data_IF_333143763635
#
_entry.id   IF_333143763635
#
_cell.length_a   1.000
_cell.length_b   1.000
_cell.length_c   1.000
_cell.angle_alpha   90.00
_cell.angle_beta   90.00
_cell.angle_gamma   90.00
#
_symmetry.space_group_name_H-M   'P 1'
#
loop_
_entity.id
_entity.type
_entity.pdbx_description
1 polymer ?
#
# COMPACT_ATOMS: atom_id res chain seq x y z
N UNK A 1 11.88 16.03 30.72
CA UNK A 1 10.99 17.02 29.97
C UNK A 1 11.36 18.18 29.94
N UNK A 2 12.31 18.71 29.24
CA UNK A 2 12.38 20.00 28.62
C UNK A 2 11.45 20.69 27.60
N UNK A 3 10.49 21.27 28.03
CA UNK A 3 9.84 22.21 27.39
C UNK A 3 10.36 23.51 26.56
N UNK A 4 10.83 23.40 25.20
CA UNK A 4 11.42 24.46 24.95
C UNK A 4 10.12 25.44 24.56
N UNK A 5 9.46 26.43 25.68
CA UNK A 5 8.76 27.50 25.14
C UNK A 5 9.66 28.14 24.31
N UNK A 6 8.90 27.91 23.35
CA UNK A 6 9.22 29.07 21.82
C UNK A 6 8.41 30.63 22.67
N UNK A 7 9.60 31.37 23.07
CA UNK A 7 9.65 32.68 23.18
C UNK A 7 8.24 33.58 21.80
N UNK A 8 7.21 33.83 22.22
CA UNK A 8 6.91 34.58 21.34
C UNK A 8 7.32 35.37 20.82
N UNK A 9 8.20 35.93 19.96
CA UNK A 9 8.79 37.32 19.18
C UNK A 9 7.81 38.00 19.42
N UNK A 10 7.56 38.80 20.63
CA UNK A 10 6.28 39.86 20.40
C UNK A 10 6.89 41.00 19.43
N UNK A 11 6.08 40.93 18.14
CA UNK A 11 6.36 42.02 17.33
C UNK A 11 6.11 43.13 18.16
N UNK A 12 7.46 44.68 17.14
CA UNK A 12 6.96 46.49 17.91
C UNK A 12 5.51 46.36 17.72
N UNK A 13 5.29 47.39 18.18
CA UNK A 13 3.88 48.70 17.81
C UNK A 13 4.22 49.10 16.65
N UNK A 14 3.46 49.12 15.45
CA UNK A 14 4.29 50.16 14.16
C UNK A 14 2.54 50.51 13.85
N UNK A 15 3.03 52.27 12.99
CA UNK A 15 2.67 52.98 12.64
C UNK A 15 2.35 52.87 11.45
N UNK A 16 1.40 53.02 10.73
CA UNK A 16 1.46 53.42 9.29
C UNK A 16 2.14 54.80 9.04
N UNK A 17 3.11 54.39 8.18
CA UNK A 17 4.14 55.77 7.58
C UNK A 17 5.37 55.46 8.64
N UNK A 18 5.36 54.57 9.70
CA UNK A 18 6.92 54.51 9.99
C UNK A 18 8.54 54.36 9.21
N UNK A 19 8.79 54.49 9.34
CA UNK A 19 10.43 54.53 8.45
C UNK A 19 11.00 52.98 9.36
N UNK A 20 11.37 52.15 8.74
CA UNK A 20 11.95 50.52 8.83
C UNK A 20 12.83 50.39 7.82
N UNK A 21 14.51 50.51 8.62
CA UNK A 21 15.29 50.26 8.18
C UNK A 21 16.01 48.86 8.70
N UNK A 22 16.06 48.65 6.73
CA UNK A 22 16.82 46.88 6.26
C UNK A 22 18.14 46.23 7.17
N UNK A 23 17.77 46.04 8.22
CA UNK A 23 19.38 45.28 8.07
C UNK A 23 20.09 44.26 7.44
N UNK A 24 19.15 43.14 6.82
CA UNK A 24 19.60 42.23 6.01
C UNK A 24 18.77 41.66 5.27
N UNK A 25 18.87 41.12 4.34
CA UNK A 25 18.37 39.92 3.09
C UNK A 25 19.02 39.13 3.41
N UNK A 26 18.09 37.56 4.20
CA UNK A 26 18.83 36.35 3.60
C UNK A 26 17.84 35.87 2.91
N UNK A 27 17.86 34.80 1.92
CA UNK A 27 17.66 33.87 0.79
C UNK A 27 17.72 32.43 1.27
N UNK A 28 17.02 31.96 1.81
CA UNK A 28 16.64 30.18 1.72
C UNK A 28 15.98 30.07 1.01
N UNK A 29 16.72 28.93 0.13
CA UNK A 29 15.77 28.04 -0.51
C UNK A 29 14.74 26.75 0.07
N UNK A 30 13.78 27.09 0.22
CA UNK A 30 13.05 25.97 0.67
C UNK A 30 12.04 24.81 -0.31
N UNK A 31 11.96 23.59 -0.21
CA UNK A 31 11.54 22.37 -0.94
C UNK A 31 10.11 22.11 -0.11
N UNK A 32 9.19 21.76 -1.06
CA UNK A 32 8.08 20.93 -0.46
C UNK A 32 8.61 19.63 -0.44
N UNK A 33 7.54 19.23 0.78
CA UNK A 33 8.63 17.79 1.43
C UNK A 33 7.01 16.92 0.77
N UNK A 34 7.36 15.52 -0.12
CA UNK A 34 6.42 14.33 -0.07
C UNK A 34 5.12 14.65 1.10
N UNK A 35 3.75 14.06 1.46
CA UNK A 35 3.35 13.51 2.69
C UNK A 35 4.11 12.02 2.84
N UNK A 36 3.90 12.31 4.79
CA UNK A 36 4.75 11.31 5.28
C UNK A 36 4.19 9.71 4.73
N UNK A 37 4.79 8.45 4.97
CA UNK A 37 4.56 7.52 4.90
C UNK A 37 3.41 7.37 6.44
N UNK A 38 2.53 6.07 6.13
CA UNK A 38 1.61 6.19 7.21
C UNK A 38 2.41 5.29 8.94
N UNK A 39 2.29 5.71 9.84
CA UNK A 39 2.09 5.40 10.95
C UNK A 39 1.01 4.31 11.21
N UNK A 40 0.98 3.62 11.89
CA UNK A 40 -0.11 2.60 12.27
C UNK A 40 -1.39 2.83 12.75
N UNK A 41 -1.08 4.15 13.66
CA UNK A 41 -2.49 4.90 13.62
C UNK A 41 -3.14 5.72 12.22
N UNK A 42 -1.94 6.28 11.59
CA UNK A 42 -2.38 7.16 10.74
C UNK A 42 -3.28 6.22 9.72
N UNK A 43 -2.70 4.80 9.03
CA UNK A 43 -3.20 3.94 8.39
C UNK A 43 -4.52 3.70 9.08
N UNK A 44 -4.74 3.30 10.20
CA UNK A 44 -6.15 3.06 10.87
C UNK A 44 -7.09 3.99 10.62
N UNK A 45 -6.85 5.23 10.84
CA UNK A 45 -7.36 6.54 10.78
C UNK A 45 -8.20 6.66 9.19
N UNK A 46 -7.22 6.08 8.51
CA UNK A 46 -7.24 6.28 6.58
C UNK A 46 -8.50 4.98 6.38
N UNK A 47 -8.08 3.95 7.03
CA UNK A 47 -8.85 2.81 6.95
C UNK A 47 -10.19 3.33 7.19
N UNK A 48 -10.81 4.27 8.56
CA UNK A 48 -11.74 4.07 9.39
C UNK A 48 -12.34 5.53 8.52
N UNK A 49 -11.56 5.92 7.68
CA UNK A 49 -12.37 7.15 6.77
C UNK A 49 -13.12 7.12 5.48
N UNK A 50 -11.86 6.13 5.19
CA UNK A 50 -12.70 5.34 3.95
C UNK A 50 -13.78 4.06 3.81
N UNK A 51 -14.24 3.72 5.12
CA UNK A 51 -15.34 2.80 5.51
C UNK A 51 -14.70 1.03 5.58
N UNK A 52 -13.25 1.33 5.35
CA UNK A 52 -12.71 -0.22 4.87
C UNK A 52 -12.71 -0.89 6.38
N UNK A 53 -13.11 -1.73 6.45
CA UNK A 53 -12.86 -2.23 8.02
C UNK A 53 -13.82 -1.96 9.30
N UNK A 54 -13.61 -2.61 10.29
CA UNK A 54 -14.92 -2.03 11.60
C UNK A 54 -13.44 -1.82 12.66
N UNK A 55 -13.69 -1.34 13.79
CA UNK A 55 -13.03 -1.54 15.40
C UNK A 55 -12.46 -3.02 15.15
N UNK A 56 -12.98 -4.07 15.18
CA UNK A 56 -12.68 -5.24 15.57
C UNK A 56 -11.41 -5.54 14.61
N UNK A 57 -11.31 -5.10 13.29
CA UNK A 57 -10.97 -5.75 12.34
C UNK A 57 -8.93 -5.05 12.10
N UNK A 58 -9.50 -4.00 12.68
CA UNK A 58 -8.36 -2.83 12.12
C UNK A 58 -6.79 -3.79 12.54
N UNK A 59 -6.92 -4.35 13.97
CA UNK A 59 -5.86 -4.81 14.62
C UNK A 59 -5.01 -6.26 13.52
N UNK A 60 -6.06 -7.08 13.09
CA UNK A 60 -5.90 -7.93 12.31
C UNK A 60 -5.28 -7.51 10.88
N UNK A 61 -6.16 -6.57 9.94
CA UNK A 61 -5.15 -6.12 9.05
C UNK A 61 -4.13 -5.61 9.02
N UNK A 62 -3.62 -4.90 10.00
CA UNK A 62 -2.28 -4.55 10.19
C UNK A 62 -0.89 -5.82 10.27
N UNK A 63 -1.58 -6.27 11.42
CA UNK A 63 -0.89 -7.86 11.67
C UNK A 63 -0.37 -7.99 10.39
N UNK A 64 -1.81 -9.35 9.81
CA UNK A 64 -1.77 -9.48 8.18
C UNK A 64 -0.43 -9.16 7.62
N UNK A 65 -0.82 -7.68 7.00
CA UNK A 65 -0.01 -7.43 5.79
C UNK A 65 1.71 -7.17 6.81
N UNK A 66 1.84 -7.10 7.54
CA UNK A 66 2.96 -7.38 8.33
C UNK A 66 3.86 -9.16 8.34
N UNK A 67 2.94 -9.95 8.84
CA UNK A 67 3.20 -11.04 9.21
C UNK A 67 3.42 -11.87 8.12
N UNK A 68 2.55 -11.49 6.63
CA UNK A 68 2.73 -11.84 5.54
C UNK A 68 3.89 -10.91 4.57
N UNK A 69 5.07 -10.52 5.23
CA UNK A 69 5.46 -9.88 4.77
C UNK A 69 5.41 -8.38 3.29
N UNK A 70 4.69 -8.10 3.72
CA UNK A 70 4.41 -7.12 2.33
C UNK A 70 4.52 -5.79 3.02
N UNK A 71 4.64 -5.32 3.76
CA UNK A 71 5.57 -4.79 4.63
C UNK A 71 6.32 -4.25 5.85
N UNK A 72 7.17 -3.49 6.23
CA UNK A 72 7.87 -3.69 7.18
C UNK A 72 7.84 -1.98 7.75
N UNK A 73 8.25 -2.65 8.76
CA UNK A 73 8.22 -1.03 9.86
C UNK A 73 9.25 -0.40 10.49
N UNK A 74 9.63 0.34 10.33
CA UNK A 74 11.17 1.41 10.04
C UNK A 74 10.56 2.34 10.57
N UNK A 75 11.10 3.07 11.82
CA UNK A 75 11.03 4.32 12.40
C UNK A 75 9.77 4.63 12.77
N UNK A 76 8.23 3.63 13.03
CA UNK A 76 7.07 3.47 13.25
C UNK A 76 6.27 4.19 12.00
N UNK A 77 6.78 4.15 10.46
CA UNK A 77 6.07 4.26 9.77
C UNK A 77 6.45 2.94 8.69
N UNK A 78 5.22 2.57 7.99
CA UNK A 78 5.40 1.65 7.13
C UNK A 78 5.77 1.87 5.84
N UNK A 79 6.74 0.83 5.50
CA UNK A 79 7.33 0.75 3.84
C UNK A 79 7.16 0.07 3.31
N UNK A 80 6.65 -0.36 2.41
CA UNK A 80 5.84 -1.27 1.21
C UNK A 80 7.32 -2.25 0.73
N UNK A 81 7.21 -3.52 0.58
CA UNK A 81 8.37 -4.21 0.34
C UNK A 81 7.72 -4.73 -1.02
N UNK A 82 8.80 -5.35 -1.58
CA UNK A 82 8.83 -5.55 -3.12
C UNK A 82 7.52 -6.76 -3.62
N UNK A 83 7.29 -7.49 -2.30
CA UNK A 83 6.67 -8.59 -2.41
C UNK A 83 5.24 -7.95 -2.18
N UNK A 84 4.93 -7.08 -1.62
CA UNK A 84 3.63 -6.05 -1.24
C UNK A 84 3.39 -5.50 -2.43
N UNK A 85 4.19 -5.25 -3.10
CA UNK A 85 4.29 -4.27 -4.63
C UNK A 85 3.41 -5.22 -5.85
N UNK A 86 4.45 -6.07 -5.85
CA UNK A 86 4.09 -7.69 -6.75
C UNK A 86 2.59 -8.02 -6.47
N UNK A 87 2.34 -8.30 -5.13
CA UNK A 87 0.77 -9.08 -4.77
C UNK A 87 0.19 -8.02 -5.08
N UNK A 88 0.04 -6.88 -4.76
CA UNK A 88 -1.28 -5.60 -4.94
C UNK A 88 -1.18 -5.22 -6.37
N UNK A 89 -0.46 -5.04 -7.44
CA UNK A 89 -0.49 -5.26 -8.75
C UNK A 89 -1.23 -6.32 -9.23
N UNK A 90 -0.53 -7.60 -9.24
CA UNK A 90 -1.60 -8.81 -9.49
C UNK A 90 -3.10 -8.81 -9.22
N UNK A 91 -3.20 -8.69 -7.69
CA UNK A 91 -4.41 -8.27 -7.38
C UNK A 91 -5.15 -7.57 -7.93
N UNK A 92 -4.93 -5.91 -8.31
CA UNK A 92 -5.40 -4.79 -9.22
C UNK A 92 -5.47 -5.46 -11.01
N UNK A 93 -4.55 -6.37 -11.15
CA UNK A 93 -5.02 -6.92 -12.63
C UNK A 93 -6.03 -7.84 -12.56
N UNK A 94 -6.46 -8.84 -12.02
CA UNK A 94 -7.43 -10.09 -12.08
C UNK A 94 -8.47 -9.71 -10.70
N UNK A 95 -8.92 -8.60 -10.45
CA UNK A 95 -9.81 -8.49 -9.59
C UNK A 95 -9.76 -6.94 -8.51
N UNK A 96 -9.94 -6.01 -9.62
CA UNK A 96 -9.82 -4.58 -10.14
C UNK A 96 -10.97 -4.18 -9.13
N UNK A 97 -12.36 -4.67 -9.20
CA UNK A 97 -13.36 -4.79 -8.40
C UNK A 97 -13.32 -4.54 -7.21
N UNK A 98 -12.86 -5.61 -6.71
CA UNK A 98 -12.79 -6.36 -5.17
C UNK A 98 -11.62 -5.43 -4.49
N UNK A 99 -10.45 -4.61 -5.23
CA UNK A 99 -9.46 -3.68 -4.76
C UNK A 99 -10.08 -2.50 -4.71
N UNK A 100 -11.32 -1.70 -5.22
CA UNK A 100 -11.61 -0.54 -4.69
C UNK A 100 -11.99 -0.27 -3.63
N UNK A 101 -11.33 0.67 -3.24
CA UNK A 101 -12.17 0.94 -1.85
C UNK A 101 -13.65 0.97 -1.76
N UNK A 102 -14.18 1.64 -2.56
CA UNK A 102 -16.30 1.49 -2.47
C UNK A 102 -16.19 0.50 -1.87
N UNK A 103 -15.74 -0.67 -2.99
CA UNK A 103 -16.54 -1.71 -2.84
C UNK A 103 -16.33 -2.52 -1.60
N UNK A 104 -14.89 -2.57 -0.62
CA UNK A 104 -14.81 -2.59 0.31
C UNK A 104 -15.82 -2.04 1.29
N UNK A 105 -16.30 -0.59 1.26
CA UNK A 105 -16.75 0.73 2.09
C UNK A 105 -18.07 0.27 2.02
N UNK A 106 -18.89 -0.30 0.64
CA UNK A 106 -19.93 -1.22 0.26
C UNK A 106 -20.39 -2.17 0.78
N UNK A 107 -19.83 -3.37 0.97
CA UNK A 107 -19.84 -4.31 1.44
C UNK A 107 -20.08 -4.62 2.88
N UNK A 108 -19.30 -3.70 3.82
CA UNK A 108 -18.87 -3.75 5.04
C UNK A 108 -20.34 -3.02 5.55
N UNK A 109 -21.21 -1.67 4.67
CA UNK A 109 -22.85 -1.34 4.90
C UNK A 109 -23.64 -2.26 4.90
N UNK A 110 -23.09 -3.11 3.79
CA UNK A 110 -24.51 -4.10 3.30
C UNK A 110 -24.62 -5.15 4.47
N UNK A 111 -23.51 -5.60 5.56
CA UNK A 111 -23.06 -6.28 6.33
C UNK A 111 -24.11 -5.86 7.52
N UNK A 112 -23.62 -4.63 7.94
CA UNK A 112 -24.19 -3.45 8.22
C UNK A 112 -25.83 -3.49 8.20
N UNK A 113 -26.47 -3.89 7.06
CA UNK A 113 -27.64 -4.05 7.63
C UNK A 113 -28.52 -5.30 7.60
N UNK A 114 -27.65 -6.33 6.99
CA UNK A 114 -27.89 -7.73 7.25
C UNK A 114 -27.85 -7.53 9.30
N UNK A 115 -26.83 -7.59 9.66
CA UNK A 115 -27.00 -7.31 11.43
C UNK A 115 -28.11 -6.59 11.76
N UNK A 116 -28.78 -5.60 11.14
CA UNK A 116 -29.72 -4.92 11.68
C UNK A 116 -31.10 -5.61 10.76
N UNK A 117 -31.06 -6.31 10.44
CA UNK A 117 -32.47 -7.08 9.72
C UNK A 117 -32.95 -6.40 8.61
N UNK A 118 -32.20 -5.03 7.70
CA UNK A 118 -32.54 -4.92 6.36
C UNK A 118 -32.65 -5.55 5.44
N UNK A 119 -31.58 -6.19 5.27
CA UNK A 119 -30.56 -7.18 4.25
C UNK A 119 -31.03 -8.38 4.12
N UNK A 120 -31.10 -9.40 3.12
CA UNK A 120 -30.88 -10.78 3.33
C UNK A 120 -28.95 -11.24 2.67
N UNK A 121 -28.32 -11.66 3.71
CA UNK A 121 -26.86 -12.10 3.72
C UNK A 121 -26.70 -13.09 2.36
N UNK A 122 -27.70 -13.88 1.68
CA UNK A 122 -27.67 -14.76 0.92
C UNK A 122 -27.26 -13.99 -0.32
N UNK A 123 -28.58 -12.66 -0.49
CA UNK A 123 -28.44 -12.22 -1.43
C UNK A 123 -26.99 -11.14 -1.74
N UNK A 124 -26.59 -10.63 -0.99
CA UNK A 124 -25.35 -10.27 -1.00
C UNK A 124 -24.14 -11.27 -1.24
N UNK A 125 -24.15 -12.37 -0.37
CA UNK A 125 -23.13 -13.59 -0.71
C UNK A 125 -23.48 -13.91 -2.41
N UNK A 126 -24.78 -13.87 -2.89
CA UNK A 126 -25.02 -14.37 -4.13
C UNK A 126 -24.22 -13.22 -5.05
N UNK A 127 -24.58 -12.13 -5.22
CA UNK A 127 -24.38 -11.21 -6.06
C UNK A 127 -22.79 -11.11 -5.69
N UNK A 128 -22.04 -10.44 -4.85
CA UNK A 128 -20.39 -11.18 -4.58
C UNK A 128 -20.20 -12.37 -5.72
N UNK A 129 -20.58 -13.38 -5.21
CA UNK A 129 -19.90 -14.48 -5.56
C UNK A 129 -19.99 -14.29 -7.07
N UNK A 130 -20.83 -14.40 -7.92
CA UNK A 130 -21.05 -14.38 -9.28
C UNK A 130 -20.06 -13.55 -9.78
N UNK A 131 -19.71 -12.51 -9.47
CA UNK A 131 -18.16 -11.73 -10.28
C UNK A 131 -17.25 -12.00 -9.70
N UNK A 132 -16.72 -12.62 -8.52
CA UNK A 132 -15.83 -13.24 -8.03
C UNK A 132 -15.38 -14.12 -8.88
N UNK A 133 -16.41 -15.09 -9.04
CA UNK A 133 -16.28 -16.55 -10.09
C UNK A 133 -15.93 -15.91 -11.56
N UNK A 134 -16.03 -15.42 -11.86
CA UNK A 134 -15.85 -15.04 -13.67
C UNK A 134 -14.36 -14.70 -13.42
N UNK A 135 -14.05 -13.44 -12.04
CA UNK A 135 -12.65 -12.77 -11.92
C UNK A 135 -11.69 -14.25 -11.53
N UNK A 136 -12.28 -15.21 -11.20
CA UNK A 136 -11.43 -15.98 -10.70
C UNK A 136 -10.98 -17.13 -11.84
N UNK A 137 -11.84 -17.55 -12.83
CA UNK A 137 -11.96 -18.27 -13.73
C UNK A 137 -10.74 -17.22 -14.46
N UNK A 138 -11.25 -16.05 -14.97
CA UNK A 138 -10.09 -15.26 -16.15
C UNK A 138 -8.44 -15.52 -15.16
N UNK A 139 -8.23 -15.54 -14.22
CA UNK A 139 -7.14 -15.29 -13.23
C UNK A 139 -6.56 -16.99 -13.10
N UNK A 140 -7.47 -17.55 -13.19
CA UNK A 140 -6.94 -19.25 -13.39
C UNK A 140 -6.30 -19.55 -14.74
N UNK A 141 -6.29 -18.86 -15.97
CA UNK A 141 -5.96 -18.76 -17.00
C UNK A 141 -4.19 -19.02 -17.00
N UNK A 142 -3.60 -19.50 -17.89
CA UNK A 142 -2.27 -20.08 -17.43
C UNK A 142 -1.57 -18.60 -18.34
N UNK A 143 -2.24 -17.99 -19.36
CA UNK A 143 -1.05 -16.78 -20.11
C UNK A 143 -1.64 -15.73 -19.87
N UNK A 144 -2.72 -15.21 -18.57
CA UNK A 144 -3.16 -13.96 -18.39
C UNK A 144 -3.27 -13.82 -16.73
N UNK A 145 -3.31 -14.92 -16.28
CA UNK A 145 -3.40 -15.61 -14.60
C UNK A 145 -2.53 -15.49 -13.95
N UNK A 146 -3.19 -15.10 -12.33
CA UNK A 146 -2.25 -14.67 -11.35
C UNK A 146 -0.87 -15.59 -10.82
N UNK A 147 -0.91 -16.49 -11.47
CA UNK A 147 1.06 -17.12 -11.74
C UNK A 147 1.62 -16.56 -12.69
N UNK A 148 2.28 -15.60 -12.33
CA UNK A 148 3.20 -15.50 -13.26
C UNK A 148 3.66 -16.48 -13.74
N UNK A 149 3.57 -16.47 -15.09
CA UNK A 149 4.89 -17.63 -15.71
C UNK A 149 6.07 -17.78 -16.01
N UNK A 150 7.20 -18.38 -15.00
CA UNK A 150 8.00 -18.30 -14.08
C UNK A 150 9.00 -17.30 -15.89
N UNK A 151 8.81 -16.25 -16.21
CA UNK A 151 9.33 -15.72 -17.44
C UNK A 151 10.65 -15.47 -16.51
N UNK A 152 11.84 -15.88 -17.02
CA UNK A 152 12.96 -15.48 -15.80
C UNK A 152 13.84 -14.21 -16.37
N UNK A 153 13.97 -13.52 -15.86
CA UNK A 153 13.89 -12.11 -16.08
C UNK A 153 15.78 -12.61 -16.44
N UNK A 154 16.24 -12.13 -17.44
CA UNK A 154 17.55 -12.03 -17.68
C UNK A 154 18.43 -11.19 -17.05
N UNK A 155 19.85 -11.39 -16.92
CA UNK A 155 20.42 -10.83 -16.21
C UNK A 155 21.98 -10.87 -16.72
N UNK A 156 22.82 -9.81 -16.89
CA UNK A 156 24.31 -10.05 -17.47
C UNK A 156 25.35 -10.43 -16.44
N UNK A 157 24.75 -11.65 -15.55
CA UNK A 157 25.74 -12.43 -14.53
C UNK A 157 25.59 -13.65 -15.60
N UNK A 158 27.55 -13.80 -15.75
CA UNK A 158 27.49 -15.50 -16.48
C UNK A 158 27.26 -16.57 -15.59
N UNK A 159 26.54 -17.28 -15.97
CA UNK A 159 26.35 -18.59 -15.13
C UNK A 159 27.80 -19.62 -15.15
N UNK A 160 28.23 -20.04 -14.33
CA UNK A 160 28.95 -20.76 -14.04
C UNK A 160 29.33 -22.25 -14.35
N UNK A 161 28.55 -22.75 -15.54
CA UNK A 161 28.39 -23.78 -16.58
C UNK A 161 29.03 -23.22 -17.66
N UNK A 162 29.38 -21.86 -17.61
CA UNK A 162 30.58 -20.91 -19.08
C UNK A 162 29.83 -20.88 -20.33
N UNK A 163 28.07 -21.63 -20.42
CA UNK A 163 27.18 -21.43 -21.76
C UNK A 163 26.23 -20.43 -21.97
N UNK A 164 25.56 -19.83 -20.22
CA UNK A 164 24.41 -19.19 -20.52
C UNK A 164 24.45 -17.93 -19.45
N UNK A 165 23.84 -16.64 -19.20
CA UNK A 165 23.90 -16.16 -18.20
C UNK A 165 22.88 -16.71 -17.33
N UNK A 166 22.57 -16.29 -15.95
CA UNK A 166 21.78 -16.26 -15.11
C UNK A 166 21.01 -15.58 -15.25
N UNK A 167 19.64 -16.27 -14.92
CA UNK A 167 18.16 -15.64 -15.10
C UNK A 167 16.98 -15.34 -13.66
N UNK A 168 17.05 -14.32 -13.31
CA UNK A 168 16.12 -14.15 -12.23
C UNK A 168 14.74 -15.22 -12.18
N UNK A 169 14.71 -15.91 -10.94
CA UNK A 169 13.34 -16.89 -10.84
C UNK A 169 12.88 -16.62 -10.22
N UNK A 170 11.84 -17.09 -9.90
CA UNK A 170 10.51 -16.84 -8.44
C UNK A 170 10.03 -18.41 -8.32
N UNK A 171 10.11 -18.61 -6.53
CA UNK A 171 9.85 -19.71 -6.05
C UNK A 171 8.88 -19.66 -4.81
N UNK A 172 8.02 -20.67 -4.89
CA UNK A 172 7.76 -20.63 -3.23
C UNK A 172 8.68 -20.15 -1.71
N UNK A 173 10.18 -20.41 -1.86
CA UNK A 173 10.22 -19.74 -0.93
C UNK A 173 11.04 -18.14 -1.19
N UNK A 174 10.85 -18.00 -2.37
CA UNK A 174 11.24 -16.30 -2.95
C UNK A 174 12.22 -16.53 -4.14
N UNK A 175 12.48 -15.08 -4.13
CA UNK A 175 12.99 -14.76 -6.28
C UNK A 175 15.21 -15.49 -5.84
N UNK A 176 15.35 -16.35 -6.48
CA UNK A 176 16.76 -16.74 -7.18
C UNK A 176 17.54 -16.80 -8.40
N UNK A 177 18.44 -16.88 -8.03
CA UNK A 177 19.39 -16.33 -9.60
C UNK A 177 19.37 -18.34 -9.80
N UNK A 178 18.70 -18.66 -11.14
CA UNK A 178 18.99 -19.45 -11.66
C UNK A 178 19.43 -19.88 -13.01
N UNK A 179 19.98 -20.85 -13.74
CA UNK A 179 20.65 -20.94 -14.79
C UNK A 179 20.07 -20.91 -16.18
N UNK A 180 20.14 -20.37 -17.01
CA UNK A 180 19.25 -20.15 -18.36
C UNK A 180 18.65 -21.08 -19.41
N UNK A 181 19.77 -21.99 -18.96
CA UNK A 181 19.59 -23.36 -19.85
C UNK A 181 19.34 -24.43 -18.72
N UNK A 182 19.10 -24.42 -17.69
CA UNK A 182 18.60 -25.52 -16.90
C UNK A 182 16.97 -25.41 -17.35
N UNK A 183 16.58 -26.34 -17.63
CA UNK A 183 15.34 -26.97 -18.27
C UNK A 183 15.14 -28.06 -16.86
#
# INVERSE_FOLDING_TARGET
LKSSSKEEDILPSLNEGDSIARKSIDLEQKFTKPPSRYSEAALVRELEKKGIGRPSTYANIISTIQDRGYVAIENKRFFVKKIGHIVAERLLESFDDIMDYDFTANLENSLDEVANGDADWRDILDNFYKSFQNDLIEASHEEVGMRPGNIPTETNITCLCGKTNMVIRNSSNGVFLGCAGYQ
#
